data_IF_011307139605
#
_entry.id   IF_011307139605
#
_cell.length_a   1.000
_cell.length_b   1.000
_cell.length_c   1.000
_cell.angle_alpha   90.00
_cell.angle_beta   90.00
_cell.angle_gamma   90.00
#
_symmetry.space_group_name_H-M   'P 1'
#
loop_
_entity.id
_entity.type
_entity.pdbx_description
1 polymer ?
#
# COMPACT_ATOMS: atom_id res chain seq x y z
N UNK A 1 12.12 -11.70 26.74
CA UNK A 1 11.66 -10.97 25.68
C UNK A 1 12.07 -11.28 24.44
N UNK A 2 11.09 -12.37 23.38
CA UNK A 2 11.58 -12.88 22.45
C UNK A 2 11.81 -12.25 21.48
N UNK A 3 12.24 -11.86 20.59
CA UNK A 3 12.09 -11.17 19.32
C UNK A 3 12.49 -12.01 18.01
N UNK A 4 11.32 -12.83 17.45
CA UNK A 4 11.28 -13.12 16.11
C UNK A 4 11.44 -12.34 15.08
N UNK A 5 12.48 -12.77 14.23
CA UNK A 5 12.62 -12.46 13.31
C UNK A 5 11.95 -12.71 12.01
N UNK A 6 10.75 -12.42 11.41
CA UNK A 6 10.64 -12.56 9.96
C UNK A 6 11.27 -12.18 8.82
N UNK A 7 12.48 -12.94 8.69
CA UNK A 7 13.41 -12.91 7.78
C UNK A 7 12.76 -13.41 6.16
N UNK A 8 11.58 -13.68 6.18
CA UNK A 8 11.01 -14.32 5.04
C UNK A 8 10.13 -13.21 4.30
N UNK A 9 10.13 -12.23 4.45
CA UNK A 9 8.84 -11.04 3.73
C UNK A 9 10.07 -10.07 3.05
N UNK A 10 9.71 -10.28 2.09
CA UNK A 10 9.72 -8.93 0.92
C UNK A 10 8.74 -7.65 1.45
N UNK A 11 9.28 -6.50 1.22
CA UNK A 11 8.05 -5.14 1.49
C UNK A 11 8.65 -4.11 0.35
N UNK A 12 7.71 -4.04 0.20
CA UNK A 12 6.88 -2.28 -1.40
C UNK A 12 6.60 -1.94 -1.14
N UNK A 13 6.97 -0.41 -1.28
CA UNK A 13 6.54 0.84 -1.10
C UNK A 13 6.06 1.04 -2.68
N UNK A 14 4.14 1.14 -2.94
CA UNK A 14 3.72 1.66 -4.37
C UNK A 14 3.58 3.04 -3.86
N UNK A 15 3.91 4.57 -4.66
CA UNK A 15 3.04 5.82 -5.16
C UNK A 15 2.15 5.82 -6.33
N UNK A 16 0.89 6.09 -5.23
CA UNK A 16 0.12 6.07 -6.64
C UNK A 16 -0.95 7.57 -6.16
N UNK A 17 -0.90 8.64 -7.19
CA UNK A 17 -1.51 9.58 -7.56
C UNK A 17 -2.45 9.77 -8.35
N UNK A 18 -3.43 10.23 -8.64
CA UNK A 18 -4.58 10.79 -9.59
C UNK A 18 -5.17 11.69 -9.53
N UNK A 19 -6.92 11.59 -9.95
CA UNK A 19 -8.49 12.16 -9.75
C UNK A 19 -8.64 11.25 -9.60
N UNK A 20 -10.12 11.14 -8.21
CA UNK A 20 -10.98 10.13 -8.01
C UNK A 20 -12.64 10.87 -7.69
N UNK A 21 -13.41 10.49 -8.48
CA UNK A 21 -14.56 10.88 -8.10
C UNK A 21 -15.38 9.57 -7.21
N UNK A 22 -15.75 9.97 -6.18
CA UNK A 22 -16.89 9.09 -5.34
C UNK A 22 -18.21 9.26 -5.47
N UNK A 23 -19.19 8.53 -5.52
CA UNK A 23 -20.50 8.63 -5.61
C UNK A 23 -21.05 9.78 -4.73
N UNK A 24 -21.76 10.34 -5.95
CA UNK A 24 -22.06 12.01 -5.59
C UNK A 24 -21.24 12.85 -5.71
N UNK A 25 -20.06 13.03 -5.46
CA UNK A 25 -18.97 13.97 -5.59
C UNK A 25 -19.49 14.53 -6.76
N UNK A 26 -19.29 16.46 -6.64
CA UNK A 26 -19.64 17.00 -7.83
C UNK A 26 -18.58 16.72 -8.76
N UNK A 27 -17.21 16.60 -8.44
CA UNK A 27 -16.13 17.02 -9.33
C UNK A 27 -15.05 15.85 -8.95
N UNK A 28 -14.33 15.32 -9.45
CA UNK A 28 -12.80 14.49 -9.27
C UNK A 28 -11.59 15.29 -8.28
N UNK A 29 -11.62 15.02 -7.68
CA UNK A 29 -10.72 15.21 -6.59
C UNK A 29 -9.15 14.53 -6.31
N UNK A 30 -8.04 15.43 -5.98
CA UNK A 30 -6.79 14.33 -6.08
C UNK A 30 -6.94 13.56 -4.99
N UNK A 31 -6.10 12.41 -5.33
CA UNK A 31 -5.64 11.52 -4.42
C UNK A 31 -4.50 11.32 -4.03
N UNK A 32 -3.46 11.22 -3.36
CA UNK A 32 -2.13 10.44 -3.21
C UNK A 32 -1.96 9.56 -2.17
N UNK A 33 -1.34 8.36 -2.48
CA UNK A 33 -1.80 7.00 -1.70
C UNK A 33 0.27 6.63 -1.83
N UNK A 34 0.67 6.05 -0.60
CA UNK A 34 1.36 5.12 -0.64
C UNK A 34 0.80 3.88 -0.48
N UNK A 35 0.94 2.75 -0.70
CA UNK A 35 0.68 1.78 -1.30
C UNK A 35 1.61 0.76 -0.27
N UNK A 36 1.94 -0.02 1.06
CA UNK A 36 2.61 -1.09 1.32
C UNK A 36 2.18 -2.17 1.26
N UNK A 37 3.02 -2.96 0.26
CA UNK A 37 2.91 -4.68 0.23
C UNK A 37 3.94 -5.27 0.56
N UNK A 38 3.64 -6.68 0.96
CA UNK A 38 3.99 -8.29 1.38
C UNK A 38 4.37 -9.13 0.52
N UNK A 39 5.04 -9.51 0.47
CA UNK A 39 5.60 -11.19 -0.15
C UNK A 39 6.20 -11.63 0.42
N UNK A 40 6.34 -13.11 0.50
CA UNK A 40 7.47 -13.76 0.89
C UNK A 40 8.69 -13.96 0.15
N UNK A 41 10.26 -13.86 0.37
CA UNK A 41 10.73 -13.61 -0.04
C UNK A 41 11.65 -14.84 -1.22
N UNK A 42 10.35 -15.81 -1.24
CA UNK A 42 10.80 -17.03 -2.28
C UNK A 42 10.05 -16.49 -3.48
N UNK A 43 9.00 -15.47 -3.35
CA UNK A 43 7.80 -15.09 -4.56
C UNK A 43 7.50 -15.96 -5.26
N UNK A 44 6.68 -17.05 -3.67
CA UNK A 44 5.72 -17.85 -4.58
C UNK A 44 4.14 -17.79 -3.63
N UNK A 45 4.22 -16.49 -3.20
CA UNK A 45 3.14 -15.96 -3.09
C UNK A 45 2.74 -14.51 -3.66
N UNK A 46 1.38 -14.67 -4.05
CA UNK A 46 1.07 -12.64 -4.30
C UNK A 46 1.32 -12.26 -3.33
N UNK A 47 1.60 -10.53 -3.76
CA UNK A 47 1.37 -9.53 -3.46
C UNK A 47 0.24 -9.35 -2.15
N UNK A 48 0.13 -9.08 -0.72
CA UNK A 48 -0.59 -8.61 0.46
C UNK A 48 -0.53 -7.55 0.54
N UNK A 49 -1.49 -6.95 0.71
CA UNK A 49 -1.69 -4.76 0.92
C UNK A 49 -1.80 -5.61 2.57
N UNK A 50 -0.39 -4.70 2.94
CA UNK A 50 0.10 -4.61 4.31
C UNK A 50 -0.69 -3.25 5.10
N UNK A 51 -0.62 -2.26 3.78
CA UNK A 51 -1.29 -1.02 4.58
C UNK A 51 -1.68 0.12 3.39
N UNK A 52 -2.02 1.33 3.42
CA UNK A 52 -2.25 2.20 2.80
C UNK A 52 -2.56 3.76 3.50
N UNK A 53 -1.66 4.61 2.99
CA UNK A 53 -1.66 5.83 3.48
C UNK A 53 -1.97 6.72 3.00
N UNK A 54 -2.49 7.61 2.80
CA UNK A 54 -3.46 8.81 2.18
C UNK A 54 -2.81 9.80 2.39
N UNK A 55 -2.01 10.77 1.11
CA UNK A 55 -0.89 11.93 1.98
C UNK A 55 -2.00 12.66 1.56
N UNK A 56 -1.81 13.90 2.79
CA UNK A 56 -2.76 15.30 2.72
C UNK A 56 -1.16 15.98 1.69
N UNK A 57 -1.06 17.06 0.97
CA UNK A 57 -0.39 17.73 0.13
C UNK A 57 -1.08 19.35 -0.16
#
# INVERSE_FOLDING_TARGET
LGTERNADETLVSVRFYGQMREDDAPTAQPFREVWNMVSDARGNQAWRLAGIQQIDG
#
